data_IF_032948010426
#
_entry.id   IF_032948010426
#
_cell.length_a   1.000
_cell.length_b   1.000
_cell.length_c   1.000
_cell.angle_alpha   90.00
_cell.angle_beta   90.00
_cell.angle_gamma   90.00
#
_symmetry.space_group_name_H-M   'P 1'
#
loop_
_entity.id
_entity.type
_entity.pdbx_description
1 polymer ?
#
# COMPACT_ATOMS: atom_id res chain seq x y z
N UNK A 1 14.15 11.23 18.38
CA UNK A 1 14.55 10.35 17.06
C UNK A 1 14.13 8.62 18.01
N UNK A 2 14.67 7.95 18.79
CA UNK A 2 14.61 6.78 19.39
C UNK A 2 13.12 6.01 19.31
N UNK A 3 12.15 6.14 18.73
CA UNK A 3 10.68 6.51 19.00
C UNK A 3 10.51 5.69 17.64
N UNK A 4 10.77 6.76 16.53
CA UNK A 4 10.16 6.51 15.01
C UNK A 4 11.23 5.18 13.97
N UNK A 5 12.12 5.28 14.56
CA UNK A 5 13.01 4.41 13.83
C UNK A 5 12.72 3.19 14.50
N UNK A 6 12.44 2.52 15.74
CA UNK A 6 11.91 1.74 16.31
C UNK A 6 10.96 0.87 15.61
N UNK A 7 9.70 1.43 15.29
CA UNK A 7 8.69 1.17 14.82
C UNK A 7 8.77 1.09 13.18
N UNK A 8 9.49 1.50 12.51
CA UNK A 8 10.26 1.52 11.37
C UNK A 8 11.26 0.43 10.87
N UNK A 9 11.93 -0.25 11.95
CA UNK A 9 13.03 -1.25 11.80
C UNK A 9 11.78 -2.41 11.87
N UNK A 10 10.78 -2.57 13.26
CA UNK A 10 10.24 -3.67 13.23
C UNK A 10 9.41 -4.06 12.75
N UNK A 11 8.72 -2.88 11.91
CA UNK A 11 7.62 -3.30 10.67
C UNK A 11 8.60 -3.72 9.48
N UNK A 12 10.23 -3.56 8.95
CA UNK A 12 11.21 -4.13 8.09
C UNK A 12 11.01 -5.74 7.93
N UNK A 13 11.78 -5.62 9.69
CA UNK A 13 11.79 -7.07 10.00
C UNK A 13 10.61 -7.92 9.49
N UNK A 14 9.47 -7.56 9.75
CA UNK A 14 8.13 -8.39 9.87
C UNK A 14 7.86 -8.69 8.33
N UNK A 15 7.91 -7.70 7.35
CA UNK A 15 7.98 -7.84 5.82
C UNK A 15 9.07 -8.55 5.09
N UNK A 16 10.37 -8.81 5.93
CA UNK A 16 11.12 -9.98 5.78
C UNK A 16 11.06 -11.15 6.15
N UNK A 17 10.01 -11.25 6.68
CA UNK A 17 9.39 -12.78 7.70
C UNK A 17 8.49 -13.12 7.42
N UNK A 18 7.40 -12.50 7.16
CA UNK A 18 5.92 -13.05 6.73
C UNK A 18 5.66 -12.28 5.08
N UNK A 19 5.11 -12.85 4.46
CA UNK A 19 4.73 -12.30 3.22
C UNK A 19 3.55 -11.48 3.44
N UNK A 20 2.93 -10.74 2.58
CA UNK A 20 1.87 -10.06 2.50
C UNK A 20 0.79 -10.60 2.72
N UNK A 21 0.01 -11.92 2.15
CA UNK A 21 -0.40 -12.85 2.60
C UNK A 21 -0.94 -13.18 4.11
N UNK A 22 0.43 -13.73 4.31
CA UNK A 22 0.16 -14.26 5.49
C UNK A 22 -0.34 -13.11 6.67
N UNK A 23 0.38 -11.88 6.73
CA UNK A 23 0.19 -10.64 7.57
C UNK A 23 -1.60 -10.09 7.39
N UNK A 24 -1.78 -10.58 5.84
CA UNK A 24 -3.66 -9.67 5.68
C UNK A 24 -4.60 -11.19 6.68
N UNK A 25 -3.91 -12.26 6.17
CA UNK A 25 -4.81 -13.72 6.92
C UNK A 25 -4.63 -13.85 8.67
N UNK A 26 -3.18 -13.41 9.04
CA UNK A 26 -3.26 -13.76 10.39
C UNK A 26 -3.89 -12.58 11.51
N UNK A 27 -4.14 -13.27 12.79
CA UNK A 27 -4.31 -12.59 13.78
C UNK A 27 -3.49 -12.20 14.70
N UNK A 28 -3.23 -11.56 15.79
CA UNK A 28 -2.44 -11.26 16.56
C UNK A 28 -2.34 -12.35 17.79
N UNK A 29 -3.99 -12.86 18.11
CA UNK A 29 -4.24 -14.26 18.56
C UNK A 29 -4.88 -15.04 18.76
N UNK A 30 -4.56 -16.16 17.79
CA UNK A 30 -5.20 -17.43 17.56
C UNK A 30 -6.11 -17.42 18.67
N UNK A 31 -7.66 -16.95 18.23
CA UNK A 31 -8.98 -17.14 19.03
C UNK A 31 -9.66 -18.09 18.67
N UNK A 32 -10.26 -19.28 19.25
CA UNK A 32 -10.42 -20.66 18.64
C UNK A 32 -12.07 -20.20 17.88
N UNK A 33 -12.33 -19.03 18.11
CA UNK A 33 -13.83 -18.34 17.40
C UNK A 33 -13.73 -18.21 16.19
N UNK A 34 -12.26 -17.62 16.14
CA UNK A 34 -12.40 -17.04 14.65
C UNK A 34 -10.74 -18.27 13.74
N UNK A 35 -11.60 -18.37 12.59
CA UNK A 35 -10.94 -18.99 11.97
C UNK A 35 -9.67 -18.84 11.41
N UNK A 36 -9.29 -17.71 11.67
CA UNK A 36 -7.69 -17.33 11.25
C UNK A 36 -6.69 -17.67 11.98
N UNK A 37 -5.75 -17.99 11.39
CA UNK A 37 -4.62 -18.49 11.77
C UNK A 37 -3.63 -17.39 12.83
N UNK A 38 -2.61 -18.05 13.69
CA UNK A 38 -1.73 -16.61 14.25
C UNK A 38 -0.68 -16.83 13.35
N UNK A 39 0.12 -15.73 14.07
CA UNK A 39 1.71 -15.96 13.22
C UNK A 39 2.70 -17.47 13.50
N UNK A 40 3.26 -17.84 12.58
CA UNK A 40 4.16 -18.12 13.14
C UNK A 40 4.96 -18.44 14.58
N UNK A 41 5.02 -19.20 15.31
CA UNK A 41 5.63 -18.62 16.41
C UNK A 41 7.43 -18.63 16.90
N UNK A 42 7.72 -19.35 15.62
CA UNK A 42 9.21 -19.67 15.74
C UNK A 42 9.87 -18.49 15.18
N UNK A 43 9.05 -17.85 13.85
CA UNK A 43 9.57 -16.57 13.41
C UNK A 43 8.99 -15.19 14.23
N UNK A 44 7.99 -15.38 14.76
CA UNK A 44 7.44 -14.29 15.90
C UNK A 44 8.90 -14.41 16.95
N UNK A 45 9.76 -15.68 17.11
CA UNK A 45 10.73 -15.41 18.10
C UNK A 45 11.78 -14.38 17.61
N UNK A 46 12.06 -14.90 16.27
CA UNK A 46 13.23 -14.78 15.78
C UNK A 46 12.90 -12.75 15.49
N UNK A 47 11.57 -12.61 15.42
CA UNK A 47 11.22 -10.84 15.07
C UNK A 47 11.52 -10.26 16.15
N UNK A 48 11.26 -10.88 17.18
CA UNK A 48 11.80 -9.99 18.75
C UNK A 48 12.78 -10.36 18.78
N UNK A 49 13.34 -11.42 18.85
CA UNK A 49 14.84 -11.21 18.93
C UNK A 49 15.89 -10.32 18.24
N UNK A 50 15.69 -10.18 16.39
CA UNK A 50 16.25 -9.51 15.88
C UNK A 50 15.98 -7.67 16.25
N UNK A 51 15.00 -7.34 17.02
CA UNK A 51 14.50 -6.08 17.09
C UNK A 51 14.86 -5.56 18.74
N UNK A 52 15.04 -6.88 19.71
CA UNK A 52 15.40 -6.58 21.03
C UNK A 52 17.18 -6.28 20.59
N UNK A 53 17.91 -7.26 20.06
CA UNK A 53 19.37 -7.27 19.43
C UNK A 53 19.68 -5.30 18.62
N UNK A 54 18.49 -5.60 18.02
CA UNK A 54 19.19 -4.19 16.81
C UNK A 54 19.28 -2.69 17.98
N UNK A 55 18.22 -3.05 19.37
CA UNK A 55 17.56 -2.02 20.23
C UNK A 55 18.50 -1.86 21.49
N UNK A 56 19.55 -3.15 21.60
CA UNK A 56 20.45 -3.19 23.17
C UNK A 56 19.61 -3.26 24.15
N UNK A 57 18.42 -4.39 23.71
CA UNK A 57 17.15 -4.62 25.25
C UNK A 57 17.53 -5.76 25.81
N UNK A 58 17.81 -5.73 26.88
CA UNK A 58 18.31 -6.86 27.98
C UNK A 58 17.11 -8.08 27.73
N UNK A 59 17.46 -8.96 27.43
CA UNK A 59 16.25 -9.89 27.58
C UNK A 59 15.31 -10.52 28.92
N UNK A 60 16.52 -10.14 29.68
CA UNK A 60 15.95 -10.26 31.34
C UNK A 60 15.26 -9.05 31.96
N UNK A 61 15.41 -7.74 31.07
CA UNK A 61 14.51 -6.84 31.41
C UNK A 61 13.53 -6.62 30.25
N UNK A 62 13.33 -7.88 29.79
CA UNK A 62 12.20 -7.56 28.75
C UNK A 62 10.70 -6.47 29.01
N UNK A 63 10.85 -5.54 29.36
CA UNK A 63 10.08 -4.87 30.20
C UNK A 63 8.38 -5.09 29.41
N UNK A 64 7.58 -4.97 30.11
CA UNK A 64 6.03 -4.46 30.11
C UNK A 64 6.04 -4.13 28.77
N UNK A 65 6.26 -2.61 29.01
CA UNK A 65 6.35 -1.37 27.81
C UNK A 65 7.14 -1.55 26.97
N UNK A 66 7.72 -2.77 26.48
CA UNK A 66 8.67 -2.62 25.22
C UNK A 66 8.06 -4.03 24.45
N UNK A 67 7.29 -4.98 25.05
CA UNK A 67 6.21 -6.15 24.82
C UNK A 67 4.93 -5.74 24.01
N UNK A 68 4.71 -4.60 24.82
CA UNK A 68 3.40 -3.83 24.78
C UNK A 68 3.92 -3.03 22.87
N UNK A 69 4.78 -2.51 23.25
CA UNK A 69 4.98 -1.52 21.94
C UNK A 69 5.41 -2.54 20.62
N UNK A 70 6.15 -3.50 20.93
CA UNK A 70 6.01 -4.46 19.93
C UNK A 70 4.24 -4.99 19.31
N UNK A 71 3.65 -5.57 20.08
CA UNK A 71 2.46 -5.52 20.05
C UNK A 71 1.50 -4.59 19.57
N UNK A 72 1.68 -3.82 19.60
CA UNK A 72 1.15 -2.44 19.02
C UNK A 72 1.58 -2.37 17.61
N UNK A 73 2.43 -2.25 17.61
CA UNK A 73 3.42 -2.44 16.15
C UNK A 73 3.28 -3.39 15.14
N UNK A 74 2.89 -4.99 15.81
CA UNK A 74 2.55 -6.16 14.88
C UNK A 74 1.04 -5.36 14.86
N UNK A 75 -0.16 -5.44 15.26
CA UNK A 75 -1.23 -5.03 15.20
C UNK A 75 -1.74 -3.78 14.13
N UNK A 76 -0.81 -3.10 14.61
CA UNK A 76 -1.02 -1.96 13.01
C UNK A 76 -0.51 -2.28 12.07
N UNK A 77 0.37 -3.36 11.84
CA UNK A 77 1.11 -3.72 10.54
C UNK A 77 -0.29 -4.67 10.23
N UNK A 78 -0.80 -5.39 10.88
CA UNK A 78 -2.01 -6.48 10.03
C UNK A 78 -3.53 -5.74 9.82
N UNK A 79 -3.56 -4.64 10.63
CA UNK A 79 -4.53 -3.73 10.28
C UNK A 79 -4.03 -2.65 8.82
N UNK A 80 -3.07 -2.94 8.84
CA UNK A 80 -2.57 -1.82 7.68
C UNK A 80 -2.55 -2.58 6.11
N UNK A 81 -2.02 -4.00 6.17
CA UNK A 81 -1.76 -4.64 5.26
C UNK A 81 -3.09 -5.11 4.90
N UNK A 82 -4.44 -5.64 6.02
CA UNK A 82 -5.51 -5.47 5.33
C UNK A 82 -6.26 -4.44 4.86
N UNK A 83 -6.04 -3.31 5.64
CA UNK A 83 -7.04 -1.84 4.50
C UNK A 83 -6.20 -2.08 3.24
N UNK A 84 -4.88 -2.19 2.88
CA UNK A 84 -4.45 -2.00 1.41
C UNK A 84 -4.81 -2.87 0.63
N UNK A 85 -5.08 -4.55 1.14
CA UNK A 85 -5.98 -5.62 0.12
C UNK A 85 -7.09 -5.03 -0.09
N UNK A 86 -7.77 -4.85 0.44
CA UNK A 86 -9.32 -4.08 0.50
C UNK A 86 -9.13 -2.89 -0.29
N UNK A 87 -8.39 -1.90 -0.44
CA UNK A 87 -8.20 -0.58 -1.04
C UNK A 87 -8.01 -1.36 -2.71
N UNK A 88 -6.93 -2.10 -2.20
CA UNK A 88 -6.63 -2.76 -4.11
C UNK A 88 -7.40 -3.37 -4.91
N UNK A 89 -8.40 -4.07 -3.91
CA UNK A 89 -9.59 -5.16 -4.34
C UNK A 89 -10.92 -4.43 -4.87
N UNK A 90 -10.90 -2.94 -4.22
CA UNK A 90 -11.60 -2.26 -4.25
C UNK A 90 -11.37 -1.33 -5.92
N UNK A 91 -10.05 -1.12 -5.75
CA UNK A 91 -9.69 -0.59 -7.47
C UNK A 91 -10.20 -0.95 -8.39
N UNK A 92 -9.56 -2.65 -8.66
CA UNK A 92 -9.91 -3.64 -9.53
C UNK A 92 -11.09 -3.61 -9.58
N UNK A 93 -12.01 -3.79 -9.01
CA UNK A 93 -13.08 -4.08 -8.94
C UNK A 93 -14.13 -2.77 -9.97
N UNK A 94 -13.30 -1.35 -9.50
CA UNK A 94 -14.16 0.00 -10.22
C UNK A 94 -12.96 0.12 -11.44
N UNK A 95 -12.21 -0.58 -11.59
CA UNK A 95 -11.80 -0.39 -13.14
C UNK A 95 -12.54 -1.41 -14.41
N UNK A 96 -13.32 -2.34 -13.86
CA UNK A 96 -13.68 -3.22 -14.38
C UNK A 96 -15.28 -2.74 -14.89
N UNK A 97 -15.90 -1.77 -14.55
CA UNK A 97 -17.14 -1.27 -14.57
C UNK A 97 -16.90 0.12 -15.12
N UNK A 98 -15.53 0.56 -15.75
CA UNK A 98 -15.58 1.94 -16.21
C UNK A 98 -14.88 1.00 -18.02
N UNK A 99 -15.67 0.46 -18.48
CA UNK A 99 -15.59 0.16 -20.13
C UNK A 99 -16.96 1.38 -20.62
N UNK A 100 -16.07 1.96 -21.51
CA UNK A 100 -17.55 3.33 -22.10
C UNK A 100 -18.04 1.87 -22.65
N UNK A 101 -19.05 1.55 -22.79
CA UNK A 101 -20.27 1.33 -23.44
C UNK A 101 -20.92 2.09 -24.83
N UNK A 102 -19.66 2.41 -25.68
CA UNK A 102 -20.18 3.06 -27.04
C UNK A 102 -20.73 1.87 -27.51
N UNK A 103 -22.02 1.72 -27.31
CA UNK A 103 -23.08 1.29 -28.44
C UNK A 103 -24.12 1.86 -28.86
N UNK A 104 -23.91 3.02 -29.45
CA UNK A 104 -24.84 3.67 -30.84
C UNK A 104 -24.63 2.81 -31.68
N UNK A 105 -25.97 1.71 -31.90
CA UNK A 105 -27.10 1.46 -32.90
C UNK A 105 -27.46 1.95 -32.97
N UNK A 106 -27.19 3.27 -33.98
CA UNK A 106 -28.40 4.29 -35.18
C UNK A 106 -28.43 4.00 -36.57
N UNK A 107 -29.46 3.22 -36.40
CA UNK A 107 -29.88 2.91 -38.31
C UNK A 107 -30.63 3.72 -37.89
N UNK A 108 -30.72 4.89 -39.02
CA UNK A 108 -31.55 6.20 -39.43
C UNK A 108 -30.55 6.36 -40.65
N UNK A 109 -30.48 6.18 -41.51
CA UNK A 109 -29.86 7.19 -43.05
C UNK A 109 -31.01 7.58 -43.63
N UNK A 110 -30.85 8.78 -43.62
CA UNK A 110 -31.37 9.25 -44.84
C UNK A 110 -31.02 11.36 -44.25
N UNK A 111 -29.92 11.97 -45.20
CA UNK A 111 -30.42 13.27 -45.33
C UNK A 111 -29.05 14.49 -45.41
N UNK A 112 -28.64 14.06 -46.55
CA UNK A 112 -27.77 15.03 -47.87
C UNK A 112 -26.80 16.22 -47.02
N UNK A 113 -25.90 16.69 -47.39
CA UNK A 113 -24.91 17.40 -47.71
C UNK A 113 -24.99 19.30 -46.87
N UNK A 114 -23.46 19.73 -46.64
CA UNK A 114 -23.38 20.47 -46.56
C UNK A 114 -21.48 20.74 -46.67
N UNK A 115 -20.58 20.80 -47.57
CA UNK A 115 -19.16 20.75 -47.41
C UNK A 115 -19.02 22.55 -47.04
N UNK A 116 -17.73 22.84 -46.19
CA UNK A 116 -16.85 23.72 -46.74
C UNK A 116 -16.68 24.40 -45.17
N UNK A 117 -15.26 23.74 -44.88
CA UNK A 117 -14.36 24.15 -44.84
C UNK A 117 -13.60 26.16 -44.22
N UNK A 118 -13.24 25.78 -42.99
CA UNK A 118 -12.19 27.03 -42.46
C UNK A 118 -10.83 26.51 -42.10
N UNK A 119 -10.04 27.08 -41.95
CA UNK A 119 -8.45 26.53 -42.19
C UNK A 119 -8.12 26.81 -40.72
N UNK A 120 -7.03 26.53 -40.04
CA UNK A 120 -6.06 26.65 -38.72
C UNK A 120 -5.51 27.79 -39.14
N UNK A 121 -5.51 28.54 -38.24
CA UNK A 121 -4.06 29.50 -38.12
C UNK A 121 -2.69 29.32 -37.52
N UNK A 122 -1.79 29.43 -37.94
CA UNK A 122 -0.55 28.76 -37.58
C UNK A 122 0.50 30.39 -36.83
N UNK A 123 0.65 30.13 -35.76
CA UNK A 123 2.01 30.19 -35.83
C UNK A 123 2.96 30.73 -34.48
N UNK A 124 3.89 29.94 -34.17
CA UNK A 124 5.24 30.74 -33.51
C UNK A 124 5.15 30.99 -32.17
N UNK A 125 5.55 30.27 -31.08
CA UNK A 125 6.38 30.71 -29.96
C UNK A 125 7.19 29.89 -29.21
N UNK A 126 8.81 30.19 -30.04
CA UNK A 126 9.69 29.62 -29.04
C UNK A 126 10.23 30.59 -28.11
N UNK A 127 10.42 29.80 -26.73
CA UNK A 127 11.39 30.52 -25.87
C UNK A 127 12.02 29.59 -24.83
N UNK A 128 12.87 29.68 -25.26
CA UNK A 128 14.03 28.13 -24.53
C UNK A 128 14.46 29.43 -23.26
N UNK A 129 14.43 29.24 -22.12
CA UNK A 129 16.20 29.76 -21.46
C UNK A 129 16.12 28.74 -19.78
N UNK A 130 16.91 28.29 -19.60
CA UNK A 130 17.87 27.95 -18.49
C UNK A 130 18.19 28.76 -17.65
N UNK A 131 18.08 28.69 -16.78
CA UNK A 131 19.19 28.56 -15.42
C UNK A 131 19.16 27.99 -14.08
N UNK A 132 20.69 27.31 -14.08
CA UNK A 132 21.07 26.98 -12.36
C UNK A 132 21.28 28.01 -11.85
N UNK A 133 20.88 27.82 -10.54
CA UNK A 133 22.02 28.46 -9.29
C UNK A 133 22.25 27.62 -8.33
N UNK A 134 23.26 27.30 -8.30
CA UNK A 134 23.39 27.02 -6.86
C UNK A 134 24.08 27.93 -5.77
N UNK A 135 23.73 27.47 -4.98
CA UNK A 135 24.53 28.54 -3.64
C UNK A 135 23.92 27.40 -2.23
#
# INVERSE_FOLDING_TARGET
>A
AKAADYKKYARTILQILFTVDELSDSVLIANPIYTKPGLDPTRMTKWTEAVSARFKIDPMRFDDFFRTCLRRTLAQMLCDTRRKRKRLMKNIGAQRHSTPTSAQSDRGIVGSQSVASASPVMEAGQQVHNRNVLH
#
